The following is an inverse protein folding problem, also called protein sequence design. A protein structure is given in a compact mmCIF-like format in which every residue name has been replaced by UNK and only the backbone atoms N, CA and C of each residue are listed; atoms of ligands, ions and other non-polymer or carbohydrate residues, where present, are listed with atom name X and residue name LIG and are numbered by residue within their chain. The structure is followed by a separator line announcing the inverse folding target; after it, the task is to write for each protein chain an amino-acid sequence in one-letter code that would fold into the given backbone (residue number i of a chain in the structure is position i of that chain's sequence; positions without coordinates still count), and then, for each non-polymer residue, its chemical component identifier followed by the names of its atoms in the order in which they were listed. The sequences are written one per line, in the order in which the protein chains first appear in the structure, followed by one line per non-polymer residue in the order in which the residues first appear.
data_IF_324898081752
#
_entry.id   IF_324898081752
#
_cell.length_a   1.000
_cell.length_b   1.000
_cell.length_c   1.000
_cell.angle_alpha   90.00
_cell.angle_beta   90.00
_cell.angle_gamma   90.00
#
_symmetry.space_group_name_H-M   'P 1'
#
loop_
_entity.id
_entity.type
_entity.pdbx_description
1 polymer ?
#
# COMPACT_ATOMS: atom_id res chain seq x y z
N UNK A 1 28.54 36.82 10.82
CA UNK A 1 29.26 35.62 10.10
C UNK A 1 28.90 34.52 10.08
N UNK A 2 27.98 33.45 9.88
CA UNK A 2 27.73 31.71 10.16
C UNK A 2 27.39 31.80 11.27
N UNK A 3 26.34 31.33 11.73
CA UNK A 3 25.24 30.30 12.11
C UNK A 3 23.30 30.37 11.74
N UNK A 4 23.10 30.62 10.86
CA UNK A 4 21.63 31.04 10.73
C UNK A 4 21.01 29.21 9.99
N UNK A 5 21.91 28.74 9.28
CA UNK A 5 21.30 27.82 7.92
C UNK A 5 21.41 26.75 8.12
N UNK A 6 21.18 26.29 9.89
CA UNK A 6 20.91 24.55 10.21
C UNK A 6 19.68 24.31 10.85
N UNK A 7 18.60 25.29 11.06
CA UNK A 7 17.17 24.99 11.47
C UNK A 7 16.17 25.59 10.38
N UNK A 8 16.55 26.20 9.45
CA UNK A 8 15.87 26.29 8.13
C UNK A 8 15.42 25.65 7.26
N UNK A 9 15.79 24.93 7.45
CA UNK A 9 15.68 23.54 5.72
C UNK A 9 15.71 22.37 6.30
N UNK A 10 14.48 22.26 7.37
CA UNK A 10 14.33 20.79 8.07
C UNK A 10 13.26 20.36 7.07
N UNK A 11 12.36 21.21 5.97
CA UNK A 11 11.28 20.26 4.83
C UNK A 11 12.68 19.91 3.48
N UNK A 12 13.04 20.24 3.28
CA UNK A 12 14.30 20.26 2.18
C UNK A 12 14.99 18.74 2.49
N UNK A 13 15.49 18.52 3.61
CA UNK A 13 16.38 17.87 3.95
C UNK A 13 14.99 16.63 4.16
N UNK A 14 14.09 16.73 4.99
CA UNK A 14 12.80 15.73 5.23
C UNK A 14 12.51 15.41 3.65
N UNK A 15 12.62 16.12 2.25
CA UNK A 15 12.24 15.64 0.54
C UNK A 15 13.29 15.05 0.52
N UNK A 16 14.68 14.97 0.81
CA UNK A 16 15.88 14.54 0.36
C UNK A 16 15.82 12.97 0.98
N UNK A 17 15.36 13.16 2.47
CA UNK A 17 15.50 11.99 3.56
C UNK A 17 14.27 11.28 2.70
N UNK A 18 13.37 11.66 2.09
CA UNK A 18 11.92 10.68 1.97
C UNK A 18 12.07 9.87 0.25
N UNK A 19 13.18 10.87 -0.32
CA UNK A 19 13.68 10.12 -1.56
C UNK A 19 14.83 9.27 -1.54
N UNK A 20 15.67 8.97 -0.48
CA UNK A 20 16.69 8.36 0.17
C UNK A 20 15.91 6.97 0.55
N UNK A 21 14.78 7.39 1.37
CA UNK A 21 14.02 5.79 1.95
C UNK A 21 13.66 5.34 0.72
N UNK A 22 12.97 5.66 -0.08
CA UNK A 22 12.75 5.28 -1.15
C UNK A 22 13.51 4.23 -2.23
N UNK A 23 14.86 4.64 -2.00
CA UNK A 23 16.15 4.14 -2.50
C UNK A 23 16.24 5.02 -4.42
N UNK A 24 15.55 6.18 -4.59
CA UNK A 24 15.68 6.61 -5.75
C UNK A 24 16.57 7.59 -5.86
N UNK A 25 17.47 7.59 -6.77
CA UNK A 25 18.41 8.64 -7.10
C UNK A 25 17.87 9.83 -7.61
N UNK A 26 18.62 10.55 -7.43
CA UNK A 26 18.22 12.38 -7.47
C UNK A 26 17.69 12.39 -9.54
N UNK A 27 18.49 11.58 -10.10
CA UNK A 27 18.18 11.39 -11.81
C UNK A 27 16.68 10.32 -12.01
N UNK A 28 16.04 9.32 -11.51
CA UNK A 28 15.16 8.73 -11.12
C UNK A 28 13.97 9.70 -10.69
N UNK A 29 13.95 10.90 -9.78
CA UNK A 29 12.79 11.51 -9.19
C UNK A 29 12.99 12.73 -10.30
N UNK A 30 13.72 13.08 -11.09
CA UNK A 30 14.49 14.16 -12.11
C UNK A 30 13.30 13.38 -13.63
N UNK A 31 13.66 12.33 -13.28
CA UNK A 31 13.07 11.51 -15.08
C UNK A 31 10.76 11.38 -14.65
N UNK A 32 11.07 10.94 -13.07
CA UNK A 32 9.19 11.27 -13.19
C UNK A 32 8.81 12.25 -12.95
N UNK A 33 9.52 13.20 -12.44
CA UNK A 33 8.67 15.21 -12.40
C UNK A 33 8.89 15.98 -13.49
N UNK A 34 9.74 14.72 -14.78
CA UNK A 34 9.67 15.45 -15.77
C UNK A 34 11.04 16.62 -15.68
N UNK A 35 12.37 16.97 -15.20
CA UNK A 35 12.77 18.13 -15.27
C UNK A 35 14.36 17.72 -14.98
N UNK A 36 15.28 18.17 -15.33
CA UNK A 36 16.59 17.95 -15.04
C UNK A 36 17.66 17.68 -13.71
N UNK A 37 18.76 16.39 -13.45
CA UNK A 37 18.71 15.83 -12.37
C UNK A 37 19.86 17.07 -11.25
N UNK A 38 20.18 18.31 -12.39
CA UNK A 38 20.45 19.10 -11.97
C UNK A 38 19.57 19.93 -11.04
N UNK A 39 18.52 20.24 -11.41
CA UNK A 39 16.97 20.49 -10.75
C UNK A 39 16.45 20.03 -9.65
N UNK A 40 16.60 19.02 -9.31
CA UNK A 40 16.41 18.40 -8.29
C UNK A 40 17.86 18.44 -7.07
N UNK A 41 18.79 18.29 -7.77
CA UNK A 41 20.21 18.31 -6.95
C UNK A 41 20.53 19.85 -6.16
N UNK A 42 19.58 21.03 -6.93
CA UNK A 42 19.78 22.39 -6.66
C UNK A 42 18.54 22.48 -5.95
N UNK A 43 17.61 21.57 -5.85
CA UNK A 43 15.94 21.83 -4.90
C UNK A 43 16.62 21.25 -3.95
N UNK A 44 17.32 20.11 -3.46
CA UNK A 44 17.89 19.22 -2.25
C UNK A 44 19.05 20.59 -1.52
N UNK A 45 19.51 21.78 -2.38
CA UNK A 45 20.26 22.73 -1.57
C UNK A 45 19.18 23.59 -0.87
N UNK A 46 17.67 23.58 -1.57
CA UNK A 46 16.99 24.82 -0.69
C UNK A 46 16.92 25.63 -1.85
N UNK A 47 17.38 25.55 -3.54
CA UNK A 47 17.47 26.57 -4.13
C UNK A 47 16.21 26.12 -5.36
N UNK A 48 15.16 26.43 -5.81
CA UNK A 48 14.82 26.46 -6.87
C UNK A 48 13.31 27.00 -6.51
N UNK A 49 11.98 26.74 -7.50
CA UNK A 49 10.86 27.10 -7.61
C UNK A 49 10.13 26.34 -6.90
N UNK A 50 9.10 26.99 -6.12
CA UNK A 50 8.32 26.37 -5.78
C UNK A 50 7.39 24.97 -6.40
N UNK A 51 7.16 25.65 -7.65
CA UNK A 51 6.64 24.58 -8.69
C UNK A 51 7.33 23.18 -9.02
N UNK A 52 8.62 23.21 -8.79
CA UNK A 52 9.48 22.18 -9.26
C UNK A 52 9.79 21.45 -7.01
N UNK A 53 9.40 22.24 -6.64
CA UNK A 53 9.04 21.51 -5.27
C UNK A 53 7.87 20.78 -4.92
N UNK A 54 6.72 21.28 -5.37
CA UNK A 54 5.67 20.17 -5.11
C UNK A 54 5.91 18.94 -6.32
N UNK A 55 6.02 19.60 -7.33
CA UNK A 55 6.19 18.49 -8.11
C UNK A 55 7.11 17.32 -7.73
N UNK A 56 7.93 17.52 -6.95
CA UNK A 56 8.80 16.70 -6.09
C UNK A 56 8.10 15.71 -5.43
N UNK A 57 6.79 16.74 -4.48
CA UNK A 57 6.59 16.33 -3.37
C UNK A 57 5.32 15.85 -3.81
N UNK A 58 4.88 15.88 -4.74
CA UNK A 58 3.80 14.99 -5.46
C UNK A 58 4.58 13.34 -5.54
N UNK A 59 5.95 13.54 -6.48
CA UNK A 59 5.92 11.97 -6.90
C UNK A 59 6.38 11.16 -5.95
N UNK A 60 6.80 11.70 -4.17
CA UNK A 60 7.23 11.21 -3.45
C UNK A 60 6.01 11.00 -2.40
N UNK A 61 4.90 11.46 -2.68
CA UNK A 61 3.95 11.28 -1.97
C UNK A 61 3.85 12.23 -0.56
N UNK A 62 4.94 13.24 -0.72
CA UNK A 62 5.17 14.27 0.22
C UNK A 62 4.29 14.91 0.90
N UNK A 63 3.44 14.77 1.92
CA UNK A 63 2.20 15.41 2.28
C UNK A 63 2.84 16.22 3.45
N UNK A 64 2.02 17.35 3.60
CA UNK A 64 2.44 18.18 4.89
C UNK A 64 1.68 18.19 6.25
N UNK A 65 1.68 18.58 7.06
CA UNK A 65 0.62 18.81 8.25
C UNK A 65 1.21 20.16 9.04
N UNK A 66 0.17 20.49 9.55
CA UNK A 66 0.46 22.04 10.31
C UNK A 66 -0.05 22.99 9.35
N UNK A 67 -0.81 23.00 8.38
CA UNK A 67 -0.89 24.11 7.31
C UNK A 67 -2.61 23.83 7.36
N UNK A 68 -3.31 25.29 6.85
CA UNK A 68 -4.62 25.57 6.39
C UNK A 68 -5.19 23.83 5.54
N UNK A 69 -6.54 23.39 5.86
CA UNK A 69 -7.23 22.88 5.07
C UNK A 69 -6.86 23.00 3.52
N UNK A 70 -6.73 21.92 2.59
CA UNK A 70 -6.61 22.66 1.36
C UNK A 70 -6.15 21.90 0.22
N UNK A 71 -6.47 21.27 -0.73
CA UNK A 71 -5.76 20.31 -1.98
C UNK A 71 -4.32 20.37 -2.74
N UNK A 72 -4.17 21.76 -2.30
CA UNK A 72 -2.75 22.27 -3.32
C UNK A 72 -2.18 23.13 -1.90
N UNK A 73 -0.26 22.99 -2.18
CA UNK A 73 0.17 24.04 -0.47
C UNK A 73 -0.71 25.33 -0.49
N UNK A 74 -0.69 25.71 -2.34
CA UNK A 74 -0.65 27.40 -1.93
C UNK A 74 -2.48 27.56 -1.55
N UNK A 75 -3.58 26.95 -1.77
CA UNK A 75 -4.48 27.01 -0.24
C UNK A 75 -4.21 26.58 0.61
N UNK A 76 -3.33 25.64 0.98
CA UNK A 76 -3.13 25.39 2.40
C UNK A 76 -2.26 26.53 3.31
N UNK A 77 -1.41 27.09 2.73
CA UNK A 77 -0.33 28.45 2.64
C UNK A 77 -1.84 30.03 2.96
N UNK A 78 -2.61 29.82 2.34
CA UNK A 78 -3.68 30.66 2.20
C UNK A 78 -4.78 30.70 3.18
N UNK A 79 -5.28 30.00 3.41
CA UNK A 79 -6.19 29.14 4.10
C UNK A 79 -5.48 29.30 5.59
N UNK A 80 -4.26 29.33 5.75
CA UNK A 80 -3.43 29.19 7.38
C UNK A 80 -3.27 30.15 7.55
N UNK A 81 -3.07 31.49 6.65
CA UNK A 81 -2.72 32.86 6.85
C UNK A 81 -4.09 33.49 7.14
N UNK A 82 -5.16 33.61 6.71
CA UNK A 82 -6.55 33.62 6.88
C UNK A 82 -7.02 33.22 8.26
N UNK A 83 -6.85 31.95 8.48
CA UNK A 83 -7.14 31.09 9.82
C UNK A 83 -6.16 31.98 11.00
N UNK A 84 -4.97 32.74 10.67
CA UNK A 84 -4.37 33.71 12.07
C UNK A 84 -4.73 34.96 11.75
N UNK A 85 -5.40 35.14 11.06
CA UNK A 85 -5.97 36.65 10.82
C UNK A 85 -4.97 37.64 10.48
N UNK A 86 -3.96 37.16 9.78
CA UNK A 86 -3.16 37.77 8.74
C UNK A 86 -3.85 38.36 7.76
N UNK A 87 -3.34 39.75 7.41
CA UNK A 87 -3.53 40.35 5.84
C UNK A 87 -2.28 40.07 5.15
N UNK A 88 -2.31 39.85 3.99
CA UNK A 88 -1.26 39.89 3.32
C UNK A 88 -0.01 40.79 3.84
N UNK A 89 -0.62 42.00 3.79
CA UNK A 89 0.43 42.85 4.75
C UNK A 89 1.22 42.72 5.63
N UNK A 90 0.26 42.02 6.96
CA UNK A 90 0.79 41.39 8.26
C UNK A 90 1.66 40.63 7.82
N UNK A 91 1.50 39.39 7.06
CA UNK A 91 2.09 38.33 6.59
C UNK A 91 3.84 38.87 5.95
N UNK A 92 3.87 39.74 5.43
CA UNK A 92 4.54 40.27 4.49
C UNK A 92 5.64 41.20 5.76
N UNK A 93 5.35 41.37 6.55
CA UNK A 93 5.85 42.24 7.19
C UNK A 93 6.57 41.47 8.21
N UNK A 94 6.16 40.67 8.64
CA UNK A 94 6.03 39.19 9.78
C UNK A 94 7.38 38.27 9.14
N UNK A 95 7.48 38.10 7.80
CA UNK A 95 8.59 37.57 6.98
C UNK A 95 9.40 38.42 6.78
N UNK A 96 9.71 39.29 6.21
CA UNK A 96 10.16 40.28 5.23
C UNK A 96 9.98 39.83 3.81
N UNK A 97 8.80 39.51 3.52
CA UNK A 97 8.43 39.39 2.23
C UNK A 97 8.01 40.68 1.38
N UNK A 98 7.55 40.84 0.30
CA UNK A 98 7.00 41.47 -0.63
C UNK A 98 5.36 41.08 -0.60
N UNK A 99 4.17 41.99 -0.04
CA UNK A 99 2.80 41.77 -0.67
C UNK A 99 2.47 40.63 -1.90
N UNK A 100 3.61 41.26 -2.87
CA UNK A 100 3.63 40.36 -4.12
C UNK A 100 3.70 39.21 -4.08
N UNK A 101 5.49 38.90 -3.25
CA UNK A 101 5.61 37.37 -3.09
C UNK A 101 4.84 36.69 -2.50
N UNK A 102 3.85 37.14 -1.22
CA UNK A 102 2.84 36.22 -0.58
C UNK A 102 1.73 36.05 -1.38
N UNK A 103 1.51 36.49 -1.96
CA UNK A 103 0.43 36.38 -2.72
C UNK A 103 0.66 35.28 -4.41
N UNK A 104 2.15 35.27 -4.25
CA UNK A 104 2.27 34.53 -5.21
C UNK A 104 2.87 33.28 -5.33
N UNK A 105 2.93 32.86 -3.50
CA UNK A 105 3.14 31.70 -3.11
C UNK A 105 1.75 31.24 -2.59
N UNK A 106 1.19 32.08 -2.39
CA UNK A 106 -0.79 31.44 -2.71
C UNK A 106 -1.42 30.88 -3.39
N UNK A 107 -0.39 31.45 -4.61
CA UNK A 107 -1.00 30.82 -6.24
C UNK A 107 -0.21 29.53 -6.42
N UNK A 108 0.93 29.03 -6.16
CA UNK A 108 1.77 28.48 -6.46
C UNK A 108 2.87 28.58 -6.59
N UNK A 109 3.00 29.70 -7.18
CA UNK A 109 4.58 30.25 -8.14
C UNK A 109 5.29 30.42 -6.38
N UNK A 110 6.74 31.18 -7.54
CA UNK A 110 7.78 31.66 -5.75
C UNK A 110 8.96 30.78 -5.91
N UNK A 111 9.69 31.35 -4.95
CA UNK A 111 11.01 30.68 -4.91
C UNK A 111 10.76 30.00 -3.77
N UNK A 112 11.65 28.59 -3.20
CA UNK A 112 11.61 27.92 -2.24
C UNK A 112 12.03 28.49 -1.28
N UNK A 113 13.12 28.99 -1.53
CA UNK A 113 13.60 29.97 -0.43
C UNK A 113 12.75 31.15 0.58
N UNK A 114 11.76 31.80 -0.13
CA UNK A 114 11.02 32.27 -0.43
C UNK A 114 9.25 31.82 0.60
N UNK A 115 9.09 30.51 0.05
CA UNK A 115 8.30 29.75 0.60
C UNK A 115 8.75 29.28 2.41
N UNK A 116 10.13 28.77 2.55
CA UNK A 116 10.98 28.62 3.55
C UNK A 116 10.28 29.34 4.62
N UNK A 117 10.98 31.19 4.28
CA UNK A 117 10.57 32.46 5.28
C UNK A 117 8.92 32.26 5.17
N UNK A 118 8.11 32.20 4.61
CA UNK A 118 6.88 31.95 4.95
C UNK A 118 6.56 30.99 6.09
N UNK A 119 6.83 29.96 5.62
CA UNK A 119 6.50 28.80 6.50
C UNK A 119 6.90 28.57 7.67
N UNK A 120 8.23 29.19 7.79
CA UNK A 120 8.68 29.34 9.35
C UNK A 120 8.14 30.26 10.43
N UNK A 121 7.50 31.17 9.77
CA UNK A 121 6.49 32.53 10.75
C UNK A 121 4.86 31.67 10.61
N UNK A 122 4.52 31.31 9.40
CA UNK A 122 3.00 31.16 8.94
C UNK A 122 2.64 29.95 9.59
N UNK A 123 3.77 28.96 9.77
CA UNK A 123 3.48 27.28 10.17
C UNK A 123 4.44 26.79 10.99
N UNK A 124 5.10 27.60 11.89
CA UNK A 124 6.25 26.71 12.88
C UNK A 124 5.94 25.73 13.05
N UNK A 125 4.61 25.11 13.41
CA UNK A 125 4.33 23.58 13.66
C UNK A 125 3.81 22.86 12.39
N UNK A 126 4.60 23.25 10.98
CA UNK A 126 4.28 22.23 10.12
C UNK A 126 5.71 21.36 9.87
N UNK A 127 5.27 20.29 9.45
CA UNK A 127 6.15 19.26 9.67
C UNK A 127 5.62 18.38 8.17
N UNK A 128 6.76 17.52 7.81
CA UNK A 128 6.03 16.22 7.14
C UNK A 128 5.01 15.25 7.94
N UNK A 129 3.92 15.08 7.15
CA UNK A 129 2.69 14.14 7.67
C UNK A 129 3.22 12.64 7.68
N UNK A 130 3.42 12.38 9.14
CA UNK A 130 4.01 11.09 9.18
C UNK A 130 3.21 10.14 7.80
N UNK A 131 3.85 9.66 6.67
CA UNK A 131 3.04 8.58 6.09
C UNK A 131 2.00 7.88 6.95
N UNK A 132 0.77 8.66 6.38
CA UNK A 132 -0.38 7.62 7.29
C UNK A 132 -0.40 6.64 7.18
N UNK A 133 -0.07 6.33 9.05
CA UNK A 133 0.13 4.81 8.80
C UNK A 133 -0.53 3.97 8.04
N UNK A 134 -0.33 3.20 7.44
CA UNK A 134 -1.25 2.76 5.93
C UNK A 134 -2.05 2.32 6.26
N UNK A 135 -2.90 2.75 6.48
CA UNK A 135 -4.63 2.75 6.61
C UNK A 135 -4.72 1.84 5.48
N UNK A 136 -4.21 0.84 5.01
CA UNK A 136 -4.60 0.46 3.78
C UNK A 136 -5.57 0.63 2.03
N UNK A 137 -4.89 2.04 1.99
CA UNK A 137 -5.29 2.81 0.37
C UNK A 137 -4.33 3.79 0.48
N UNK A 138 -3.72 4.01 -0.08
CA UNK A 138 -3.38 4.85 -1.73
C UNK A 138 -1.72 4.89 -2.53
N UNK A 139 -0.95 3.41 -2.13
CA UNK A 139 -0.75 2.70 -2.94
C UNK A 139 -1.71 1.91 -4.47
N UNK A 140 -0.74 2.24 -5.34
CA UNK A 140 -1.20 1.72 -6.78
C UNK A 140 -2.41 0.31 -6.39
N UNK A 141 -3.58 0.32 -7.07
CA UNK A 141 -4.84 -0.46 -6.63
C UNK A 141 -4.16 -1.65 -7.05
N UNK A 142 -3.06 -2.14 -7.54
CA UNK A 142 -2.29 -3.62 -7.75
C UNK A 142 -1.62 -4.21 -6.88
N UNK A 143 -1.02 -3.09 -5.71
CA UNK A 143 -0.12 -3.00 -4.93
C UNK A 143 -1.22 -3.89 -3.92
N UNK A 144 -2.00 -3.21 -3.55
CA UNK A 144 -3.17 -3.76 -2.21
C UNK A 144 -3.68 -5.13 -1.77
N UNK A 145 -3.58 -5.65 -3.12
CA UNK A 145 -3.60 -7.12 -3.21
C UNK A 145 -3.01 -7.91 -3.34
N UNK A 146 -1.79 -7.44 -3.90
CA UNK A 146 -0.50 -8.88 -4.11
C UNK A 146 -0.07 -8.79 -2.30
N UNK A 147 -0.55 -9.60 -2.27
CA UNK A 147 -0.04 -10.53 -0.83
C UNK A 147 0.19 -11.69 -1.01
N UNK A 148 1.68 -12.51 -0.93
CA UNK A 148 2.53 -13.37 -1.55
C UNK A 148 2.42 -14.28 0.19
N UNK A 149 2.09 -15.33 -0.32
CA UNK A 149 1.84 -16.48 0.88
C UNK A 149 3.40 -16.92 1.31
N UNK A 150 3.54 -16.75 2.52
CA UNK A 150 5.34 -17.20 3.27
C UNK A 150 5.50 -18.58 2.94
N UNK A 151 6.89 -18.82 2.34
CA UNK A 151 7.43 -20.09 2.03
C UNK A 151 6.98 -21.58 3.29
N UNK A 152 7.11 -20.69 4.44
CA UNK A 152 7.00 -21.91 5.64
C UNK A 152 5.69 -22.27 5.61
N UNK A 153 4.56 -21.22 5.19
CA UNK A 153 3.64 -21.58 5.37
C UNK A 153 3.10 -22.55 4.76
N UNK A 154 3.31 -22.28 3.32
CA UNK A 154 3.23 -23.19 1.82
C UNK A 154 3.71 -24.47 2.16
N UNK A 155 5.14 -24.65 2.75
CA UNK A 155 5.58 -25.86 3.18
C UNK A 155 4.25 -26.69 4.01
N UNK A 156 3.91 -26.50 5.12
CA UNK A 156 2.76 -26.75 5.94
C UNK A 156 1.60 -27.08 5.00
N UNK A 157 0.84 -26.33 3.90
CA UNK A 157 -0.04 -27.50 3.31
C UNK A 157 0.62 -28.23 2.08
N UNK A 158 1.56 -28.16 1.69
CA UNK A 158 2.09 -29.04 1.43
C UNK A 158 2.55 -30.52 1.84
N UNK A 159 3.12 -30.56 2.75
CA UNK A 159 3.03 -31.46 3.82
C UNK A 159 1.69 -32.03 4.41
N UNK A 160 0.56 -31.30 4.22
CA UNK A 160 -0.91 -31.39 4.79
C UNK A 160 -1.39 -32.39 3.72
N UNK A 161 -1.57 -31.15 2.11
CA UNK A 161 -2.33 -31.45 0.86
C UNK A 161 -1.30 -32.45 -0.23
N UNK A 162 -0.16 -32.13 -0.25
CA UNK A 162 0.60 -32.95 -1.28
C UNK A 162 1.14 -31.68 -1.81
N UNK A 163 1.40 -32.22 -3.62
CA UNK A 163 1.67 -31.06 -4.63
C UNK A 163 0.34 -30.22 -5.01
N UNK A 164 0.52 -28.87 -5.36
CA UNK A 164 -0.40 -28.07 -5.82
C UNK A 164 -0.22 -27.93 -7.15
N UNK A 165 -1.76 -28.35 -7.34
CA UNK A 165 -1.68 -28.74 -9.51
C UNK A 165 -2.43 -27.61 -9.92
N UNK A 166 -3.24 -26.42 -8.78
CA UNK A 166 -3.24 -25.18 -9.40
C UNK A 166 -2.98 -24.30 -8.14
N UNK A 167 -2.55 -23.30 -8.99
CA UNK A 167 -2.66 -21.90 -8.42
C UNK A 167 -3.34 -20.76 -9.61
N UNK A 168 -4.82 -20.87 -8.98
CA UNK A 168 -5.75 -20.17 -9.86
C UNK A 168 -5.92 -18.15 -9.47
N UNK A 169 -4.78 -18.16 -8.65
CA UNK A 169 -4.43 -17.20 -8.07
C UNK A 169 -3.03 -16.13 -8.45
N UNK A 170 -2.22 -17.09 -9.94
CA UNK A 170 -1.09 -16.85 -10.22
C UNK A 170 -0.46 -15.20 -10.12
N UNK A 171 0.75 -15.28 -9.53
CA UNK A 171 1.50 -14.16 -9.78
C UNK A 171 2.59 -14.33 -10.03
N UNK A 172 3.75 -13.89 -10.66
CA UNK A 172 5.01 -13.44 -11.21
C UNK A 172 6.05 -13.66 -10.20
N UNK A 173 5.43 -12.84 -8.85
CA UNK A 173 6.61 -12.77 -7.51
C UNK A 173 6.54 -13.57 -6.33
N UNK A 174 4.77 -14.51 -7.25
CA UNK A 174 4.57 -15.71 -6.05
C UNK A 174 5.50 -16.88 -5.73
N UNK A 175 5.55 -17.40 -4.59
CA UNK A 175 6.18 -18.40 -4.35
C UNK A 175 5.72 -19.60 -4.27
N UNK A 176 4.30 -19.61 -4.41
CA UNK A 176 3.47 -20.67 -4.72
C UNK A 176 4.62 -22.00 -6.04
N UNK A 177 4.55 -22.97 -5.32
CA UNK A 177 4.78 -23.93 -6.74
C UNK A 177 3.73 -24.29 -7.12
N UNK A 178 2.88 -24.25 -8.27
CA UNK A 178 2.20 -25.45 -8.87
C UNK A 178 2.23 -25.61 -10.13
N UNK A 179 1.98 -26.57 -10.55
CA UNK A 179 1.94 -27.64 -11.66
C UNK A 179 1.41 -26.68 -12.72
N UNK A 180 0.25 -25.94 -12.66
CA UNK A 180 -0.70 -24.83 -13.34
C UNK A 180 -0.80 -23.28 -12.53
N UNK A 181 -0.29 -22.21 -13.26
CA UNK A 181 -1.14 -21.11 -12.79
C UNK A 181 -1.35 -20.24 -13.78
N UNK A 182 -2.43 -19.52 -13.56
CA UNK A 182 -3.40 -18.29 -13.93
C UNK A 182 -2.17 -17.08 -13.69
N UNK A 183 -2.01 -16.50 -14.70
CA UNK A 183 -1.57 -15.08 -14.93
C UNK A 183 -2.32 -14.20 -15.75
N UNK A 184 -2.89 -13.39 -15.15
CA UNK A 184 -4.15 -12.21 -16.02
C UNK A 184 -2.59 -11.45 -16.79
N UNK A 185 -1.69 -11.12 -16.57
CA UNK A 185 -0.50 -10.27 -17.52
C UNK A 185 -0.18 -11.40 -18.87
N UNK A 186 -0.67 -12.82 -18.87
CA UNK A 186 -0.50 -13.52 -19.73
C UNK A 186 -1.69 -13.88 -20.34
N UNK A 187 -3.02 -13.33 -20.12
CA UNK A 187 -4.36 -13.41 -20.48
C UNK A 187 -4.75 -14.76 -20.06
N UNK A 188 -4.62 -15.12 -19.19
CA UNK A 188 -5.38 -16.37 -18.15
C UNK A 188 -6.02 -15.57 -17.32
N UNK A 189 -7.35 -16.17 -16.87
CA UNK A 189 -7.95 -15.55 -15.91
C UNK A 189 -8.88 -16.27 -15.10
N UNK A 190 -8.23 -16.69 -13.65
CA UNK A 190 -8.65 -17.82 -13.14
C UNK A 190 -10.06 -17.56 -12.52
N UNK A 191 -10.90 -16.47 -12.53
CA UNK A 191 -12.64 -16.65 -12.13
C UNK A 191 -12.96 -17.09 -13.58
N UNK A 192 -12.63 -16.92 -14.56
CA UNK A 192 -13.30 -17.21 -15.56
C UNK A 192 -13.13 -18.64 -16.54
N UNK A 193 -11.30 -19.26 -16.64
CA UNK A 193 -11.13 -20.26 -16.97
C UNK A 193 -11.11 -21.26 -16.39
N UNK A 194 -11.43 -22.46 -17.05
CA UNK A 194 -11.85 -24.05 -16.20
C UNK A 194 -10.26 -24.42 -15.43
N UNK A 195 -10.90 -25.25 -14.37
CA UNK A 195 -10.11 -24.90 -13.54
C UNK A 195 -9.68 -26.71 -13.52
N UNK A 196 -8.53 -27.69 -12.93
CA UNK A 196 -8.46 -29.11 -13.03
C UNK A 196 -7.38 -29.45 -12.32
N UNK A 197 -7.67 -30.38 -11.48
CA UNK A 197 -6.03 -31.30 -10.84
C UNK A 197 -7.42 -31.83 -9.64
N UNK A 198 -6.25 -32.21 -8.54
CA UNK A 198 -6.41 -32.56 -7.64
C UNK A 198 -6.50 -31.81 -6.30
N UNK A 199 -5.63 -31.10 -6.38
CA UNK A 199 -5.54 -29.52 -5.35
C UNK A 199 -5.25 -28.23 -5.99
N UNK A 200 -6.10 -27.88 -5.90
CA UNK A 200 -5.62 -26.19 -5.82
C UNK A 200 -5.51 -25.35 -4.76
N UNK A 201 -5.00 -24.51 -4.83
CA UNK A 201 -4.72 -23.30 -3.34
C UNK A 201 -4.62 -22.05 -4.38
N UNK A 202 -5.40 -21.21 -3.34
CA UNK A 202 -5.89 -20.02 -3.46
C UNK A 202 -5.53 -18.83 -2.67
N UNK A 203 -4.68 -17.97 -2.82
CA UNK A 203 -4.99 -17.28 -2.21
C UNK A 203 -5.07 -15.57 -2.96
N UNK A 204 -6.07 -15.66 -3.32
CA UNK A 204 -6.51 -14.20 -3.65
C UNK A 204 -6.52 -12.85 -3.39
N UNK A 205 -6.84 -11.88 -4.42
CA UNK A 205 -7.24 -10.89 -4.15
C UNK A 205 -8.32 -10.81 -3.15
N UNK A 206 -7.73 -10.01 -1.82
CA UNK A 206 -8.57 -9.83 -0.53
C UNK A 206 -9.76 -8.96 -0.95
N UNK A 207 -9.72 -8.06 -1.74
CA UNK A 207 -10.67 -7.08 -2.00
C UNK A 207 -12.30 -7.83 -3.21
N UNK A 208 -11.47 -9.08 -3.67
CA UNK A 208 -12.94 -9.64 -3.99
C UNK A 208 -13.23 -11.38 -3.63
N UNK A 209 -12.69 -11.15 -2.17
CA UNK A 209 -12.69 -12.11 -1.73
C UNK A 209 -14.40 -13.48 -2.20
N UNK A 210 -14.96 -12.88 -2.28
CA UNK A 210 -16.27 -13.33 -2.11
C UNK A 210 -16.63 -13.96 -3.38
N UNK A 211 -16.15 -13.51 -4.69
CA UNK A 211 -16.25 -14.32 -5.89
C UNK A 211 -15.73 -15.12 -6.45
N UNK A 212 -14.09 -15.28 -5.40
CA UNK A 212 -13.15 -16.20 -5.62
C UNK A 212 -13.28 -17.63 -4.57
N UNK A 213 -14.69 -17.48 -3.46
CA UNK A 213 -14.61 -18.40 -2.98
C UNK A 213 -15.98 -18.69 -3.56
N UNK A 214 -16.91 -18.50 -3.93
CA UNK A 214 -17.76 -18.61 -5.08
C UNK A 214 -16.98 -19.66 -6.27
N UNK A 215 -16.42 -18.98 -6.85
CA UNK A 215 -15.66 -19.40 -8.14
C UNK A 215 -14.83 -21.12 -7.53
N UNK A 216 -14.39 -21.19 -6.25
CA UNK A 216 -13.47 -22.10 -5.80
C UNK A 216 -14.45 -23.15 -5.72
N UNK A 217 -16.08 -22.91 -5.18
CA UNK A 217 -16.79 -23.62 -4.75
C UNK A 217 -17.21 -24.56 -5.82
N UNK A 218 -18.20 -23.29 -6.72
CA UNK A 218 -18.31 -23.74 -8.49
C UNK A 218 -17.37 -24.87 -8.85
N UNK A 219 -16.03 -24.98 -8.73
CA UNK A 219 -14.90 -25.39 -9.74
C UNK A 219 -14.90 -26.68 -8.82
N UNK A 220 -15.37 -26.82 -7.31
CA UNK A 220 -15.16 -27.85 -6.71
C UNK A 220 -15.95 -29.02 -6.42
N UNK A 221 -17.51 -28.35 -6.78
CA UNK A 221 -18.83 -28.82 -6.96
C UNK A 221 -19.22 -29.78 -8.37
N UNK A 222 -18.60 -29.19 -9.27
CA UNK A 222 -18.26 -29.46 -10.65
C UNK A 222 -17.53 -30.73 -10.33
N UNK A 223 -17.07 -30.97 -9.44
CA UNK A 223 -15.69 -32.21 -10.05
C UNK A 223 -14.29 -31.79 -10.71
N UNK A 224 -14.40 -31.00 -11.02
CA UNK A 224 -13.47 -30.53 -11.55
C UNK A 224 -11.99 -30.09 -10.82
N UNK A 225 -12.26 -29.81 -9.66
CA UNK A 225 -10.91 -30.17 -8.34
C UNK A 225 -11.42 -31.16 -7.03
N UNK A 226 -10.34 -31.63 -6.68
CA UNK A 226 -10.93 -32.54 -5.82
C UNK A 226 -10.93 -31.83 -4.50
N UNK A 227 -9.53 -30.90 -4.20
CA UNK A 227 -9.58 -30.43 -3.35
C UNK A 227 -9.35 -29.12 -3.43
N UNK A 228 -10.07 -27.80 -2.70
CA UNK A 228 -9.66 -26.61 -2.86
C UNK A 228 -9.29 -25.91 -0.92
N UNK A 229 -8.44 -25.06 -1.12
CA UNK A 229 -7.73 -24.61 0.18
C UNK A 229 -8.18 -23.11 -0.46
N UNK A 230 -8.56 -22.03 0.13
CA UNK A 230 -8.60 -20.62 0.15
C UNK A 230 -8.38 -20.56 1.54
N UNK A 231 -7.17 -19.56 1.55
CA UNK A 231 -6.55 -18.30 2.29
C UNK A 231 -7.07 -16.91 2.07
N UNK A 232 -8.29 -16.78 3.01
CA UNK A 232 -8.80 -15.23 2.83
C UNK A 232 -8.74 -14.92 4.18
N UNK A 233 -9.14 -13.69 4.42
CA UNK A 233 -9.50 -12.62 5.53
C UNK A 233 -10.68 -13.48 6.25
N UNK A 234 -11.19 -13.47 7.57
CA UNK A 234 -12.22 -14.04 8.06
C UNK A 234 -13.38 -12.85 8.29
N UNK A 235 -14.09 -12.96 7.20
CA UNK A 235 -15.12 -12.08 7.08
C UNK A 235 -16.30 -12.97 6.36
N UNK A 236 -17.01 -13.55 7.98
CA UNK A 236 -18.49 -14.57 7.64
C UNK A 236 -19.62 -13.90 7.65
N UNK A 237 -19.84 -12.47 7.33
CA UNK A 237 -20.78 -11.93 7.81
C UNK A 237 -21.71 -12.06 6.42
N UNK A 238 -21.59 -12.40 4.97
CA UNK A 238 -22.30 -12.40 4.32
C UNK A 238 -23.54 -13.64 4.02
N UNK A 239 -24.61 -13.24 3.76
CA UNK A 239 -25.55 -14.48 3.67
C UNK A 239 -25.28 -15.72 2.81
N UNK A 240 -24.59 -15.47 1.95
CA UNK A 240 -24.03 -16.69 1.04
C UNK A 240 -23.12 -17.44 2.15
N UNK A 241 -22.22 -17.11 2.45
CA UNK A 241 -20.82 -17.45 3.30
C UNK A 241 -21.70 -18.21 4.53
N UNK A 242 -22.58 -17.80 5.46
CA UNK A 242 -23.49 -18.36 6.31
C UNK A 242 -24.09 -19.42 5.79
N UNK A 243 -25.59 -19.04 5.24
CA UNK A 243 -26.31 -20.04 4.25
C UNK A 243 -25.91 -21.35 3.68
N UNK A 244 -24.72 -20.87 2.44
CA UNK A 244 -24.40 -21.70 1.96
C UNK A 244 -22.94 -22.29 1.66
N UNK A 245 -21.52 -21.41 2.54
CA UNK A 245 -20.35 -21.96 2.68
C UNK A 245 -20.50 -22.55 3.74
N UNK A 246 -20.79 -22.62 4.88
CA UNK A 246 -20.71 -23.15 6.17
C UNK A 246 -21.34 -24.75 6.48
N UNK A 247 -22.36 -24.83 4.98
CA UNK A 247 -23.05 -26.16 5.50
C UNK A 247 -21.97 -26.96 4.61
N UNK A 248 -20.55 -26.71 3.88
CA UNK A 248 -20.13 -27.49 3.02
C UNK A 248 -18.88 -27.61 2.68
N UNK A 249 -18.18 -26.40 3.79
CA UNK A 249 -16.87 -26.36 3.64
C UNK A 249 -16.04 -26.21 5.37
N UNK A 250 -15.05 -27.07 5.60
CA UNK A 250 -14.31 -27.03 6.46
C UNK A 250 -13.65 -26.07 6.49
N UNK A 251 -13.84 -25.12 7.54
CA UNK A 251 -13.12 -23.32 8.02
C UNK A 251 -12.08 -23.91 9.48
N UNK A 252 -11.05 -23.35 9.00
CA UNK A 252 -10.00 -23.39 9.71
C UNK A 252 -9.26 -22.01 10.31
N UNK A 253 -9.49 -21.80 11.70
CA UNK A 253 -9.14 -20.15 12.05
C UNK A 253 -7.90 -20.47 12.20
N UNK A 254 -6.84 -19.43 11.68
CA UNK A 254 -5.04 -19.61 12.01
C UNK A 254 -5.49 -18.46 13.61
N UNK A 255 -4.20 -19.42 14.36
CA UNK A 255 -3.88 -18.22 15.32
C UNK A 255 -2.60 -17.54 15.02
N UNK A 256 -3.05 -16.52 15.57
CA UNK A 256 -1.59 -15.46 15.43
C UNK A 256 -1.89 -14.70 13.98
N UNK A 257 -0.89 -13.82 13.65
CA UNK A 257 -1.15 -13.38 12.03
C UNK A 257 0.14 -13.81 11.44
N UNK A 258 -0.46 -14.06 9.59
CA UNK A 258 0.17 -14.61 9.29
C UNK A 258 0.94 -13.16 8.47
N UNK A 259 2.32 -13.33 8.06
CA UNK A 259 3.40 -12.47 7.58
C UNK A 259 3.19 -12.50 6.08
N UNK A 260 2.48 -11.87 5.30
CA UNK A 260 2.58 -12.04 3.81
C UNK A 260 3.65 -11.23 3.20
N UNK A 261 4.16 -11.63 2.32
CA UNK A 261 5.45 -11.26 1.32
C UNK A 261 4.68 -10.09 0.52
N UNK A 262 5.30 -8.80 0.47
CA UNK A 262 4.54 -8.47 -0.34
C UNK A 262 5.77 -7.69 -1.87
N UNK A 263 5.46 -7.19 -2.86
CA UNK A 263 5.85 -6.81 -4.26
C UNK A 263 7.34 -6.70 -4.33
N UNK A 264 8.07 -6.34 -3.07
CA UNK A 264 9.18 -5.78 -2.42
C UNK A 264 9.92 -6.36 -1.68
N UNK A 265 8.89 -7.72 -1.43
CA UNK A 265 9.72 -8.85 -1.00
C UNK A 265 10.17 -8.73 0.85
N UNK A 266 9.38 -7.62 1.11
CA UNK A 266 9.18 -7.30 2.87
C UNK A 266 8.07 -8.59 3.27
N UNK A 267 7.78 -9.01 4.36
CA UNK A 267 7.68 -9.67 5.13
C UNK A 267 6.45 -8.50 5.94
N UNK A 268 4.74 -9.08 5.77
CA UNK A 268 3.93 -7.68 6.97
C UNK A 268 3.24 -8.50 7.14
N UNK A 269 2.93 -8.91 8.86
CA UNK A 269 1.50 -9.02 9.34
C UNK A 269 0.08 -7.91 8.43
N UNK A 270 -0.79 -8.99 8.47
CA UNK A 270 -2.27 -8.32 8.32
C UNK A 270 -2.84 -7.67 9.89
N UNK A 271 -3.50 -6.62 9.34
CA UNK A 271 -4.24 -6.21 10.28
C UNK A 271 -5.47 -6.98 10.91
N UNK A 272 -6.19 -7.72 9.58
CA UNK A 272 -7.01 -8.67 10.23
C UNK A 272 -6.49 -10.08 9.80
N UNK A 273 -7.55 -10.66 10.80
CA UNK A 273 -7.84 -12.32 10.97
C UNK A 273 -7.77 -12.81 9.49
N UNK A 274 -6.89 -13.88 9.25
CA UNK A 274 -7.41 -14.71 8.22
C UNK A 274 -7.74 -16.66 8.77
N UNK A 275 -8.17 -17.05 7.84
CA UNK A 275 -8.89 -18.11 7.81
C UNK A 275 -8.28 -18.77 6.69
N UNK A 276 -8.65 -20.43 6.82
CA UNK A 276 -8.53 -21.09 5.23
C UNK A 276 -10.13 -21.56 5.38
N UNK A 277 -10.59 -21.98 3.93
CA UNK A 277 -11.73 -22.38 3.66
C UNK A 277 -11.13 -23.31 2.87
N UNK A 278 -11.57 -24.77 3.23
CA UNK A 278 -11.21 -25.78 2.56
C UNK A 278 -12.69 -26.82 2.45
N UNK A 279 -12.54 -27.00 0.72
CA UNK A 279 -13.48 -27.82 0.21
C UNK A 279 -13.30 -29.07 -0.23
N UNK A 280 -13.67 -30.39 -0.18
CA UNK A 280 -13.08 -31.42 -0.24
C UNK A 280 -11.89 -32.20 0.16
N UNK A 281 -11.74 -31.65 1.43
CA UNK A 281 -10.99 -32.43 2.43
C UNK A 281 -11.17 -33.80 3.14
N UNK A 282 -9.80 -34.74 3.39
CA UNK A 282 -9.89 -35.92 3.91
C UNK A 282 -9.41 -35.60 5.33
N UNK A 283 -10.21 -36.85 6.42
CA UNK A 283 -9.44 -36.44 7.73
C UNK A 283 -8.26 -36.38 7.71
N UNK A 284 -7.31 -37.06 7.06
CA UNK A 284 -5.58 -37.11 7.67
C UNK A 284 -5.07 -36.00 6.65
N UNK A 285 -5.84 -35.06 6.35
CA UNK A 285 -5.37 -34.27 5.84
C UNK A 285 -5.80 -32.53 6.04
N UNK A 286 -6.98 -32.70 7.28
CA UNK A 286 -7.05 -32.21 8.65
C UNK A 286 -6.51 -32.37 9.24
N UNK A 287 -6.20 -33.38 9.94
CA UNK A 287 -4.85 -33.87 11.09
C UNK A 287 -3.42 -33.13 10.41
N UNK A 288 -3.52 -33.39 9.85
CA UNK A 288 -1.65 -32.75 8.76
C UNK A 288 -1.74 -31.72 9.01
N UNK A 289 -2.57 -30.64 8.36
CA UNK A 289 -2.84 -29.16 8.61
C UNK A 289 -2.70 -28.76 10.13
N UNK A 290 -3.71 -29.20 10.95
CA UNK A 290 -3.54 -28.78 12.48
C UNK A 290 -2.56 -29.18 13.22
N UNK A 291 -1.67 -30.49 12.77
CA UNK A 291 -0.42 -30.13 13.04
C UNK A 291 0.74 -29.58 13.30
N UNK A 292 0.57 -28.87 11.83
CA UNK A 292 1.37 -27.87 11.67
C UNK A 292 1.66 -26.61 11.78
N UNK A 293 0.14 -26.07 11.39
CA UNK A 293 -0.32 -24.66 11.48
C UNK A 293 -1.30 -24.75 12.82
N UNK A 294 -0.90 -23.20 13.50
CA UNK A 294 -1.68 -23.22 14.69
C UNK A 294 -2.96 -22.54 14.31
N UNK A 295 -3.91 -23.37 14.85
CA UNK A 295 -5.23 -22.70 14.95
C UNK A 295 -6.24 -23.51 15.37
N UNK A 296 -7.75 -23.18 14.86
CA UNK A 296 -8.97 -24.34 15.43
C UNK A 296 -10.14 -24.26 14.50
N UNK A 297 -10.32 -25.30 14.36
CA UNK A 297 -11.69 -25.49 13.47
C UNK A 297 -12.96 -25.14 13.72
N UNK A 298 -13.50 -24.55 12.83
CA UNK A 298 -14.63 -23.76 13.14
C UNK A 298 -15.58 -25.55 13.48
N UNK A 299 -16.82 -25.00 14.96
CA UNK A 299 -17.07 -26.41 15.45
C UNK A 299 -18.72 -26.38 14.33
#
# INVERSE_FOLDING_TARGET
MASDTKEDQILIDQIKQARKDRGWSQRFLAERVGCSSQMIKRLEAGVGSVATLVAAMNALEFRLTGLGPGATLAEQLHKRRYKRGWSVATAAAKTGLSPTTIHYLERGGGSVASLMRLLEKLAPTARRRAPERAYWGEGDKLDRDSRFTPPEFLAAIHKAFGDIDLDPCGHALSPVKAKRRFRLSAGDDGLTDDWSGRFAFVNPPFSEQQKWLRRAFEQWKAGNVETVVCLVPTRTDSDWFQNVLCGVAKVYFLRGRLRFIDPRGKQQATPFSVMLVILGSTTPQRIGLQNRVPGIWMM
#
